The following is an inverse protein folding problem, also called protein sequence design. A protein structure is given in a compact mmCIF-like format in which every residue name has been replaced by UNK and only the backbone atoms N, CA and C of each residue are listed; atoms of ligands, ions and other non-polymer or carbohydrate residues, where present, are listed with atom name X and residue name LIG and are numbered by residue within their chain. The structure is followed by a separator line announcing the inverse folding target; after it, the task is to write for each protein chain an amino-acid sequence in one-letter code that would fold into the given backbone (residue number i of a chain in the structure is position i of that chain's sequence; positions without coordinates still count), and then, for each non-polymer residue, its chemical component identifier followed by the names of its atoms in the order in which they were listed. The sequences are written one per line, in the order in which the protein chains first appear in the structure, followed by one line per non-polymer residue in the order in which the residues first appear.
data_IF_198044779261
#
_entry.id   IF_198044779261
#
_cell.length_a   1.000
_cell.length_b   1.000
_cell.length_c   1.000
_cell.angle_alpha   90.00
_cell.angle_beta   90.00
_cell.angle_gamma   90.00
#
_symmetry.space_group_name_H-M   'P 1'
#
loop_
_entity.id
_entity.type
_entity.pdbx_description
1 polymer ?
#
# COMPACT_ATOMS: atom_id res chain seq x y z
N UNK A 1 57.10 27.91 -1.50
CA UNK A 1 56.66 28.90 -1.15
C UNK A 1 55.10 28.32 -1.71
N UNK A 2 54.53 27.25 -1.15
CA UNK A 2 53.15 27.00 -0.90
C UNK A 2 52.29 27.88 0.09
N UNK A 3 51.50 28.37 -0.64
CA UNK A 3 50.04 29.31 0.16
C UNK A 3 48.76 28.09 0.46
N UNK A 4 49.04 27.50 1.50
CA UNK A 4 47.51 27.02 1.59
C UNK A 4 47.03 28.34 2.20
N UNK A 5 45.61 28.56 1.67
CA UNK A 5 44.75 29.51 2.29
C UNK A 5 44.04 28.41 2.66
N UNK A 6 43.79 28.40 4.14
CA UNK A 6 42.73 27.62 4.97
C UNK A 6 41.35 28.67 4.38
N UNK A 7 40.42 27.89 4.24
CA UNK A 7 38.67 28.05 3.94
C UNK A 7 38.80 28.88 5.70
N UNK A 8 38.78 30.12 5.45
CA UNK A 8 37.88 30.77 6.55
C UNK A 8 36.73 29.94 6.93
N UNK A 9 36.25 29.52 7.75
CA UNK A 9 35.07 30.19 8.75
C UNK A 9 33.71 30.54 7.71
N UNK A 10 33.03 28.97 7.28
CA UNK A 10 31.79 29.15 7.05
C UNK A 10 31.13 28.40 8.36
N UNK A 11 30.53 29.66 9.23
CA UNK A 11 29.79 29.76 10.41
C UNK A 11 28.61 28.91 10.00
N UNK A 12 29.03 27.51 10.17
CA UNK A 12 27.19 26.36 9.54
C UNK A 12 25.85 27.48 10.61
N UNK A 13 26.44 28.52 11.53
CA UNK A 13 25.04 28.82 12.26
C UNK A 13 24.06 30.17 11.63
N UNK A 14 24.81 30.02 10.12
CA UNK A 14 23.84 31.06 9.46
C UNK A 14 23.39 30.46 8.45
N UNK A 15 23.48 29.42 8.34
CA UNK A 15 22.29 28.73 7.26
C UNK A 15 20.43 28.65 8.23
N UNK A 16 19.96 29.21 7.34
CA UNK A 16 18.18 28.89 8.04
C UNK A 16 18.27 27.56 8.53
N UNK A 17 17.51 27.14 9.59
CA UNK A 17 16.91 25.75 10.42
C UNK A 17 16.15 25.51 9.71
N UNK A 18 15.72 25.15 8.44
CA UNK A 18 14.58 24.68 8.30
C UNK A 18 13.90 23.52 8.88
N UNK A 19 12.58 23.47 9.20
CA UNK A 19 12.34 22.66 9.85
C UNK A 19 12.09 21.27 9.07
N UNK A 20 12.49 20.11 10.11
CA UNK A 20 12.49 18.89 9.58
C UNK A 20 11.16 18.18 9.90
N UNK A 21 10.13 18.07 8.67
CA UNK A 21 8.97 17.60 9.22
C UNK A 21 8.59 16.78 8.01
N UNK A 22 7.93 16.06 8.53
CA UNK A 22 7.31 14.33 7.33
C UNK A 22 7.97 14.09 6.29
N UNK A 23 9.39 13.67 6.95
CA UNK A 23 10.65 13.02 6.38
C UNK A 23 10.28 12.20 5.48
N UNK A 24 9.58 11.16 5.71
CA UNK A 24 9.41 9.75 5.09
C UNK A 24 8.46 10.52 3.58
N UNK A 25 7.34 11.57 3.86
CA UNK A 25 6.96 12.42 2.70
C UNK A 25 7.82 12.66 2.09
N UNK A 26 8.54 13.37 2.75
CA UNK A 26 9.55 14.12 1.75
C UNK A 26 10.17 13.82 1.02
N UNK A 27 10.89 12.74 1.86
CA UNK A 27 11.97 11.67 1.18
C UNK A 27 10.87 10.79 -0.46
N UNK A 28 9.75 10.55 0.03
CA UNK A 28 8.90 9.96 -1.10
C UNK A 28 8.84 11.09 -2.38
N UNK A 29 8.74 11.79 -2.13
CA UNK A 29 8.20 13.67 -3.21
C UNK A 29 9.41 13.59 -3.92
N UNK A 30 10.59 13.79 -3.16
CA UNK A 30 11.63 13.81 -3.81
C UNK A 30 12.35 12.88 -4.55
N UNK A 31 11.84 11.28 -4.46
CA UNK A 31 12.35 10.48 -4.88
C UNK A 31 11.75 10.13 -6.55
N UNK A 32 10.37 11.36 -6.73
CA UNK A 32 9.36 11.17 -7.58
C UNK A 32 9.71 12.28 -9.03
N UNK A 33 10.72 13.27 -8.48
CA UNK A 33 11.66 14.51 -8.81
C UNK A 33 12.73 13.95 -9.15
N UNK A 34 13.42 14.00 -10.87
CA UNK A 34 14.58 13.75 -10.77
C UNK A 34 15.78 14.87 -10.55
N UNK A 35 16.73 14.65 -9.99
CA UNK A 35 18.01 15.58 -9.60
C UNK A 35 17.98 16.66 -10.48
N UNK A 36 18.16 16.78 -12.04
CA UNK A 36 17.60 17.80 -13.21
C UNK A 36 16.57 18.65 -12.87
N UNK A 37 15.49 18.10 -12.81
CA UNK A 37 14.33 18.78 -12.28
C UNK A 37 14.18 19.51 -10.98
N UNK A 38 14.93 19.30 -10.09
CA UNK A 38 15.01 19.38 -8.09
C UNK A 38 15.69 21.07 -8.62
N UNK A 39 16.71 20.77 -9.54
CA UNK A 39 17.77 22.13 -9.60
C UNK A 39 16.27 23.73 -10.25
N UNK A 40 15.53 22.98 -10.97
CA UNK A 40 14.91 23.99 -11.77
C UNK A 40 13.27 24.52 -10.46
N UNK A 41 13.42 23.97 -9.65
CA UNK A 41 12.69 24.33 -8.82
C UNK A 41 12.75 25.27 -8.06
N UNK A 42 11.99 26.36 -7.50
CA UNK A 42 11.84 26.82 -6.47
C UNK A 42 11.52 26.94 -5.24
N UNK A 43 9.86 26.39 -5.49
CA UNK A 43 9.13 25.52 -4.25
C UNK A 43 8.17 24.38 -4.84
N UNK A 44 7.55 23.53 -3.91
CA UNK A 44 6.62 22.84 -4.67
C UNK A 44 5.35 22.80 -3.52
N UNK A 45 4.59 22.40 -4.41
CA UNK A 45 3.39 22.22 -3.10
C UNK A 45 2.96 21.23 -3.67
N UNK A 46 2.31 20.82 -2.35
CA UNK A 46 2.23 19.04 -2.39
C UNK A 46 0.69 18.87 -1.61
N UNK A 47 0.62 17.22 -1.53
CA UNK A 47 -1.25 16.94 -1.08
C UNK A 47 -1.51 16.91 0.60
N UNK A 48 0.50 16.86 0.93
CA UNK A 48 0.27 16.49 2.63
C UNK A 48 -0.58 17.74 3.08
N UNK A 49 -1.34 17.25 4.07
CA UNK A 49 -2.03 17.96 4.74
C UNK A 49 -1.41 17.65 6.30
N UNK A 50 -0.35 18.93 6.74
CA UNK A 50 0.49 18.40 7.95
C UNK A 50 -0.44 18.69 9.35
N UNK A 51 -1.63 18.84 9.41
CA UNK A 51 -1.80 18.68 10.79
C UNK A 51 -2.49 17.09 10.96
N UNK A 52 -3.09 17.08 9.76
CA UNK A 52 -3.45 15.45 9.92
C UNK A 52 -2.38 14.52 10.51
N UNK A 53 -0.84 15.15 9.07
CA UNK A 53 0.10 13.95 9.43
C UNK A 53 0.85 14.23 11.05
N UNK A 54 0.86 15.60 11.65
CA UNK A 54 1.12 15.56 12.60
C UNK A 54 0.51 14.75 14.10
N UNK A 55 -1.03 14.66 13.61
CA UNK A 55 -1.67 13.39 14.43
C UNK A 55 -1.53 12.42 13.97
N UNK A 56 -1.20 12.08 12.90
CA UNK A 56 -0.93 10.47 12.48
C UNK A 56 0.66 9.69 13.21
N UNK A 57 1.29 10.31 13.09
CA UNK A 57 2.50 10.21 13.67
C UNK A 57 2.37 10.27 15.20
N UNK A 58 1.62 11.01 16.01
CA UNK A 58 1.51 10.88 17.63
C UNK A 58 0.85 9.73 17.60
N UNK A 59 -0.55 9.73 16.98
CA UNK A 59 -0.88 7.96 17.06
C UNK A 59 -0.19 7.12 16.45
N UNK A 60 0.78 6.90 15.62
CA UNK A 60 1.16 5.99 15.14
C UNK A 60 2.56 5.34 16.62
N UNK A 61 3.21 6.81 17.27
CA UNK A 61 4.29 6.32 17.76
C UNK A 61 3.49 6.39 19.45
N UNK A 62 2.52 6.77 19.44
CA UNK A 62 1.67 6.08 20.89
C UNK A 62 1.13 4.48 20.74
N UNK A 63 0.64 4.24 19.65
CA UNK A 63 0.33 2.74 19.46
C UNK A 63 1.63 1.87 19.91
N UNK A 64 2.81 2.09 19.07
CA UNK A 64 3.73 1.45 19.35
C UNK A 64 4.26 1.09 20.61
N UNK A 65 4.16 2.66 21.50
CA UNK A 65 4.54 2.57 22.77
C UNK A 65 3.89 1.67 23.52
N UNK A 66 2.31 1.24 23.14
CA UNK A 66 1.16 0.70 24.07
C UNK A 66 1.48 -0.47 23.65
N UNK A 67 2.33 -1.15 22.44
CA UNK A 67 2.14 -2.68 21.96
C UNK A 67 3.60 -3.00 22.63
N UNK A 68 4.37 -2.45 23.14
CA UNK A 68 5.54 -2.66 23.33
C UNK A 68 6.01 -4.37 24.09
N UNK A 69 4.48 -4.54 25.06
CA UNK A 69 4.66 -5.88 25.41
C UNK A 69 5.07 -6.97 24.20
N UNK A 70 4.45 -6.82 23.22
CA UNK A 70 4.10 -7.87 22.46
C UNK A 70 5.31 -7.33 21.40
N UNK A 71 6.26 -6.96 21.78
CA UNK A 71 7.67 -6.69 20.63
C UNK A 71 7.67 -5.89 19.27
N UNK A 72 6.16 -5.22 19.60
CA UNK A 72 6.13 -4.31 18.55
C UNK A 72 6.50 -3.43 18.50
N UNK A 73 7.66 -2.85 17.71
CA UNK A 73 8.44 -1.93 17.34
C UNK A 73 8.39 -1.02 16.24
N UNK A 74 7.37 -1.19 15.16
CA UNK A 74 7.41 0.46 14.72
C UNK A 74 5.94 -0.25 13.95
N UNK A 75 5.78 1.09 12.86
CA UNK A 75 4.40 1.29 12.28
C UNK A 75 4.27 1.92 11.23
N UNK A 76 3.54 1.86 10.71
CA UNK A 76 3.23 2.53 9.05
C UNK A 76 2.20 3.26 8.73
N UNK A 77 1.42 4.11 8.40
CA UNK A 77 0.28 4.58 8.54
C UNK A 77 0.07 5.36 6.59
N UNK A 78 -0.64 5.20 5.71
CA UNK A 78 -1.31 6.52 4.78
C UNK A 78 -2.68 6.56 4.84
N UNK A 79 -2.66 7.83 4.35
CA UNK A 79 -4.39 8.39 4.57
C UNK A 79 -4.16 8.96 3.06
N UNK A 80 -5.35 8.37 2.27
CA UNK A 80 -5.51 8.91 1.14
C UNK A 80 -6.50 9.28 0.86
N UNK A 81 -7.14 10.52 0.21
CA UNK A 81 -8.43 10.73 -0.04
C UNK A 81 -9.07 10.23 -1.37
N UNK A 82 -9.83 9.67 -1.00
CA UNK A 82 -11.06 8.10 -1.88
C UNK A 82 -11.14 9.18 -3.15
N UNK A 83 -11.68 10.30 -3.18
CA UNK A 83 -12.27 10.95 -4.50
C UNK A 83 -11.01 11.46 -5.48
N UNK A 84 -10.42 12.08 -5.11
CA UNK A 84 -9.20 12.64 -5.67
C UNK A 84 -7.79 11.48 -5.92
N UNK A 85 -7.41 10.64 -4.91
CA UNK A 85 -6.52 9.86 -4.75
C UNK A 85 -5.10 10.40 -4.16
N UNK A 86 -5.50 11.78 -3.61
CA UNK A 86 -4.29 12.88 -3.06
C UNK A 86 -3.63 12.05 -1.48
N UNK A 87 -2.37 11.52 -1.27
CA UNK A 87 -2.07 11.39 -0.18
C UNK A 87 -1.94 12.44 0.78
N UNK A 88 -3.18 12.78 1.91
CA UNK A 88 -2.83 13.10 2.94
C UNK A 88 -1.79 13.38 4.27
N UNK A 89 -1.70 12.37 4.53
CA UNK A 89 -0.55 11.77 5.45
C UNK A 89 0.22 10.68 5.01
N UNK A 90 1.27 10.48 5.40
CA UNK A 90 2.52 9.11 4.99
C UNK A 90 4.11 9.03 6.34
N UNK A 91 3.02 8.61 7.40
CA UNK A 91 4.09 8.07 8.15
C UNK A 91 4.93 7.06 7.88
N UNK A 92 5.87 6.51 7.45
CA UNK A 92 7.02 5.59 6.95
C UNK A 92 7.32 4.60 8.22
N UNK A 93 7.37 5.41 9.53
CA UNK A 93 7.86 4.72 10.83
C UNK A 93 7.12 5.35 11.99
N UNK A 94 6.59 4.71 12.99
CA UNK A 94 6.66 5.53 14.13
C UNK A 94 7.64 6.45 15.11
N UNK A 95 9.06 6.25 14.70
CA UNK A 95 9.94 6.99 14.96
C UNK A 95 11.02 7.36 14.10
N UNK A 96 11.70 8.42 13.05
CA UNK A 96 12.04 8.67 12.12
C UNK A 96 13.66 8.69 12.73
N UNK A 97 13.63 8.94 14.07
CA UNK A 97 15.24 8.79 14.60
C UNK A 97 15.15 8.13 15.51
N UNK A 98 14.84 6.56 15.15
CA UNK A 98 15.22 5.51 16.04
C UNK A 98 15.88 4.61 15.42
N UNK A 99 17.50 4.44 15.46
CA UNK A 99 18.44 3.82 14.59
C UNK A 99 18.39 2.60 15.07
N UNK A 100 17.64 1.85 16.13
CA UNK A 100 17.79 0.56 16.84
C UNK A 100 16.81 -0.20 15.71
N UNK A 101 15.22 0.65 15.22
CA UNK A 101 14.70 -0.32 14.72
C UNK A 101 14.53 0.24 13.23
N UNK A 102 15.52 0.79 12.77
CA UNK A 102 15.25 1.27 11.37
C UNK A 102 14.01 2.66 10.80
N UNK A 103 14.08 3.24 11.75
CA UNK A 103 13.07 4.55 11.84
C UNK A 103 13.46 5.15 10.79
N UNK A 104 14.24 5.29 9.77
CA UNK A 104 14.41 5.55 8.37
C UNK A 104 13.87 5.00 7.60
N UNK A 105 13.47 3.94 7.48
CA UNK A 105 12.72 2.87 6.60
C UNK A 105 11.07 3.19 6.72
N UNK A 106 11.25 3.61 5.40
CA UNK A 106 9.43 3.92 5.44
C UNK A 106 9.18 2.47 4.84
N UNK A 107 8.25 2.24 5.95
CA UNK A 107 7.62 0.67 5.89
C UNK A 107 6.13 0.86 5.16
N UNK A 108 5.55 2.21 4.57
CA UNK A 108 4.45 1.91 3.44
C UNK A 108 5.13 1.94 2.45
N UNK A 109 6.39 2.21 1.72
CA UNK A 109 6.87 1.38 0.81
C UNK A 109 8.23 0.12 0.50
N UNK A 110 8.33 -0.04 1.66
CA UNK A 110 8.91 -1.44 1.92
C UNK A 110 8.14 -2.56 1.38
N UNK A 111 8.21 -3.37 0.56
CA UNK A 111 7.67 -4.86 0.63
C UNK A 111 7.51 -5.14 1.47
N UNK A 112 5.99 -5.74 2.09
CA UNK A 112 5.83 -7.30 2.82
C UNK A 112 4.69 -7.86 2.37
N UNK A 113 4.74 -8.67 2.88
CA UNK A 113 3.62 -10.00 2.67
C UNK A 113 2.03 -9.15 3.38
N UNK A 114 1.08 -9.06 2.59
CA UNK A 114 -0.05 -7.97 2.94
C UNK A 114 -0.70 -9.14 3.56
N UNK A 115 -0.63 -10.42 3.61
CA UNK A 115 -1.88 -11.59 4.74
C UNK A 115 -2.95 -11.25 3.68
N UNK A 116 -4.53 -11.38 4.39
CA UNK A 116 -5.47 -11.48 4.12
C UNK A 116 -6.23 -10.15 3.59
N UNK A 117 -5.32 -9.05 3.46
CA UNK A 117 -5.53 -8.01 2.72
C UNK A 117 -5.91 -7.89 1.36
N UNK A 118 -5.17 -9.27 0.46
CA UNK A 118 -5.62 -9.66 -0.90
C UNK A 118 -6.90 -10.18 -1.01
N UNK A 119 -7.29 -11.22 -0.27
CA UNK A 119 -8.98 -11.76 -0.13
C UNK A 119 -9.83 -10.72 -1.21
N UNK A 120 -10.12 -9.98 -0.72
CA UNK A 120 -11.30 -8.32 -1.19
C UNK A 120 -11.25 -8.62 -3.04
N UNK A 121 -9.93 -8.68 -3.31
CA UNK A 121 -9.34 -8.54 -4.68
C UNK A 121 -10.05 -10.00 -5.51
N UNK A 122 -9.67 -11.29 -5.01
CA UNK A 122 -9.83 -12.52 -5.33
C UNK A 122 -11.17 -12.46 -5.25
N UNK A 123 -12.02 -11.85 -4.12
CA UNK A 123 -13.71 -12.28 -4.28
C UNK A 123 -14.50 -11.14 -5.28
N UNK A 124 -13.54 -10.25 -5.20
CA UNK A 124 -13.78 -9.05 -6.52
C UNK A 124 -13.88 -9.90 -7.95
N UNK A 125 -12.81 -10.62 -8.32
CA UNK A 125 -13.02 -11.13 -9.23
C UNK A 125 -13.58 -12.41 -9.58
N UNK A 126 -14.09 -13.38 -8.45
CA UNK A 126 -15.04 -14.20 -8.05
C UNK A 126 -16.28 -13.82 -8.93
N UNK A 127 -16.84 -12.48 -8.37
CA UNK A 127 -18.06 -12.17 -8.68
C UNK A 127 -17.98 -11.26 -9.75
N UNK A 128 -16.90 -10.84 -10.48
CA UNK A 128 -16.99 -10.56 -12.20
C UNK A 128 -17.25 -11.55 -12.69
N UNK A 129 -16.67 -12.69 -12.66
CA UNK A 129 -16.64 -14.01 -13.06
C UNK A 129 -17.47 -14.76 -12.80
N UNK A 130 -19.04 -14.20 -12.17
CA UNK A 130 -20.47 -14.89 -12.16
C UNK A 130 -20.80 -15.63 -10.60
N UNK A 131 -19.47 -15.51 -9.97
CA UNK A 131 -20.21 -15.67 -8.88
C UNK A 131 -20.84 -15.05 -8.13
N UNK A 132 -21.64 -15.16 -7.28
CA UNK A 132 -22.87 -14.62 -6.19
C UNK A 132 -22.35 -13.94 -5.03
N UNK A 133 -22.82 -13.29 -4.04
CA UNK A 133 -22.66 -13.17 -2.03
C UNK A 133 -23.36 -14.22 -1.80
N UNK A 134 -24.32 -15.13 -2.29
CA UNK A 134 -24.72 -16.58 -1.96
C UNK A 134 -24.10 -17.84 -2.26
N UNK A 135 -23.29 -17.67 -3.29
CA UNK A 135 -22.69 -19.07 -4.09
C UNK A 135 -21.70 -19.81 -2.71
N UNK A 136 -22.05 -20.88 -3.15
CA UNK A 136 -21.69 -21.65 -1.68
C UNK A 136 -19.77 -22.53 -2.30
N UNK A 137 -19.42 -22.32 -1.07
CA UNK A 137 -17.84 -22.36 -0.75
C UNK A 137 -17.31 -23.38 -0.30
N UNK A 138 -16.73 -24.72 -0.34
CA UNK A 138 -16.51 -25.55 0.20
C UNK A 138 -15.25 -25.54 0.95
N UNK A 139 -15.55 -25.13 2.16
CA UNK A 139 -14.66 -24.56 3.54
C UNK A 139 -14.19 -25.99 4.45
N UNK A 140 -13.61 -27.29 3.07
CA UNK A 140 -12.94 -28.29 3.63
C UNK A 140 -11.44 -28.65 3.95
N UNK A 141 -10.76 -29.39 4.33
CA UNK A 141 -9.52 -29.55 4.32
C UNK A 141 -8.94 -29.55 2.77
N UNK A 142 -8.25 -29.27 2.50
CA UNK A 142 -7.45 -29.03 0.89
C UNK A 142 -6.08 -29.48 1.20
N UNK A 143 -5.40 -29.87 0.15
CA UNK A 143 -4.14 -29.86 -0.17
C UNK A 143 -3.39 -30.02 -1.58
N UNK A 144 -2.55 -28.42 -1.11
CA UNK A 144 -2.06 -27.87 -2.06
C UNK A 144 -0.77 -28.50 -2.52
N UNK A 145 -0.44 -29.32 -3.90
CA UNK A 145 1.16 -30.02 -3.90
C UNK A 145 1.76 -28.85 -4.17
N UNK A 146 3.25 -28.82 -3.10
CA UNK A 146 4.35 -28.01 -3.15
C UNK A 146 5.13 -28.63 -4.15
N UNK A 147 6.38 -27.94 -4.71
CA UNK A 147 7.62 -28.20 -5.62
C UNK A 147 8.01 -29.57 -4.35
N UNK A 148 8.53 -29.01 -3.31
CA UNK A 148 8.78 -29.64 -2.13
C UNK A 148 8.30 -30.06 -1.14
N UNK A 149 7.10 -29.77 -0.53
CA UNK A 149 6.37 -30.01 0.90
C UNK A 149 4.93 -29.58 -0.08
N UNK A 150 3.67 -30.46 0.60
CA UNK A 150 2.96 -30.02 0.24
C UNK A 150 2.13 -29.12 1.30
N UNK A 151 1.42 -28.24 1.29
CA UNK A 151 0.57 -27.08 2.05
C UNK A 151 -0.74 -27.16 2.15
N UNK A 152 -0.99 -27.64 3.76
CA UNK A 152 -2.73 -27.62 4.18
C UNK A 152 -2.95 -26.68 4.93
N UNK A 153 -3.69 -25.79 4.61
CA UNK A 153 -4.02 -24.02 4.73
C UNK A 153 -4.96 -24.71 5.82
N UNK A 154 -5.12 -23.87 6.85
CA UNK A 154 -5.89 -23.69 8.24
C UNK A 154 -6.43 -22.43 7.99
N UNK A 155 -7.62 -22.17 8.71
CA UNK A 155 -7.89 -21.45 8.96
C UNK A 155 -7.85 -21.09 10.68
N UNK A 156 -7.61 -19.40 10.71
CA UNK A 156 -7.64 -18.71 12.01
C UNK A 156 -7.51 -19.39 13.35
N UNK A 157 -9.25 -20.35 13.31
CA UNK A 157 -10.14 -20.97 14.02
C UNK A 157 -9.53 -21.78 14.15
N UNK A 158 -8.76 -23.27 13.32
CA UNK A 158 -8.18 -24.22 13.28
C UNK A 158 -9.28 -25.10 12.61
N UNK A 159 -10.61 -24.53 12.49
CA UNK A 159 -11.90 -25.44 11.90
C UNK A 159 -12.13 -25.16 10.30
N UNK A 160 -12.68 -26.51 10.07
CA UNK A 160 -13.24 -26.50 8.55
C UNK A 160 -14.60 -26.36 8.83
N UNK A 161 -15.55 -25.56 7.98
CA UNK A 161 -16.61 -24.85 8.38
C UNK A 161 -17.59 -25.49 6.98
N UNK A 162 -17.44 -26.63 6.44
CA UNK A 162 -18.16 -27.42 5.59
C UNK A 162 -18.62 -26.11 4.24
N UNK A 163 -19.89 -26.18 3.91
CA UNK A 163 -20.38 -25.05 2.83
C UNK A 163 -20.55 -24.00 3.49
N UNK A 164 -19.80 -23.08 2.91
CA UNK A 164 -20.38 -21.60 3.27
C UNK A 164 -20.45 -20.99 2.03
N UNK A 165 -21.21 -19.40 2.60
CA UNK A 165 -21.18 -18.44 1.38
C UNK A 165 -20.14 -17.70 1.41
N UNK A 166 -19.90 -17.15 -0.04
CA UNK A 166 -18.96 -16.54 -0.39
C UNK A 166 -18.69 -15.08 0.12
N UNK A 167 -20.02 -14.20 1.10
CA UNK A 167 -19.82 -13.53 1.43
C UNK A 167 -19.55 -13.78 2.25
N UNK A 168 -19.88 -14.87 3.75
CA UNK A 168 -19.67 -15.13 5.00
C UNK A 168 -17.90 -15.06 4.82
N UNK A 169 -17.57 -15.94 3.84
CA UNK A 169 -15.93 -16.45 3.74
C UNK A 169 -15.23 -15.41 3.90
N UNK A 170 -15.39 -14.28 3.26
CA UNK A 170 -15.23 -13.17 2.63
C UNK A 170 -14.90 -12.27 4.22
N UNK A 171 -16.03 -11.94 4.74
CA UNK A 171 -16.43 -11.64 6.24
C UNK A 171 -15.67 -11.84 7.48
N UNK A 172 -15.74 -13.27 7.32
CA UNK A 172 -14.70 -14.19 8.05
C UNK A 172 -13.53 -14.82 8.12
N UNK A 173 -12.93 -13.79 7.16
CA UNK A 173 -11.47 -13.75 5.93
C UNK A 173 -11.03 -15.54 6.52
N UNK A 174 -11.45 -16.47 5.84
CA UNK A 174 -11.09 -17.87 5.90
C UNK A 174 -10.23 -18.47 4.74
N UNK A 175 -9.63 -18.82 4.86
CA UNK A 175 -8.05 -18.97 4.12
C UNK A 175 -8.08 -20.11 3.28
N UNK A 176 -9.06 -21.30 3.79
CA UNK A 176 -9.51 -22.63 3.09
C UNK A 176 -10.24 -22.12 1.42
N UNK A 177 -11.42 -21.37 2.16
CA UNK A 177 -11.98 -21.10 1.36
C UNK A 177 -11.52 -19.92 0.11
N UNK A 178 -11.12 -18.72 0.55
CA UNK A 178 -10.50 -17.89 -0.16
C UNK A 178 -8.94 -18.61 -1.47
N UNK A 179 -8.84 -19.38 -1.03
CA UNK A 179 -7.97 -20.71 -2.05
C UNK A 179 -8.93 -21.38 -2.68
N UNK A 180 -9.63 -22.03 -2.55
CA UNK A 180 -10.92 -22.81 -3.65
C UNK A 180 -11.37 -21.48 -4.49
N UNK A 181 -11.54 -20.32 -3.89
CA UNK A 181 -12.31 -18.99 -4.92
C UNK A 181 -11.20 -18.76 -5.87
N UNK A 182 -9.49 -18.72 -5.60
CA UNK A 182 -8.99 -18.51 -6.22
C UNK A 182 -8.54 -19.85 -7.32
N UNK A 183 -8.79 -20.95 -6.54
CA UNK A 183 -8.44 -21.81 -7.56
C UNK A 183 -9.50 -22.12 -8.76
N UNK A 184 -10.68 -21.38 -8.51
CA UNK A 184 -12.10 -21.63 -9.73
C UNK A 184 -11.25 -20.17 -10.47
N UNK A 185 -11.23 -19.40 -10.18
CA UNK A 185 -11.02 -17.78 -10.85
C UNK A 185 -9.39 -17.76 -11.16
N UNK A 186 -8.54 -18.48 -10.89
CA UNK A 186 -7.41 -18.80 -11.73
C UNK A 186 -6.21 -17.56 -11.15
N UNK A 187 -5.21 -18.27 -10.74
CA UNK A 187 -4.17 -17.63 -10.09
C UNK A 187 -3.70 -16.45 -11.51
N UNK A 188 -3.57 -16.68 -13.06
CA UNK A 188 -2.97 -15.56 -13.91
C UNK A 188 -4.13 -14.49 -13.30
N UNK A 189 -5.61 -14.83 -14.07
CA UNK A 189 -6.75 -14.21 -13.97
C UNK A 189 -6.53 -13.06 -12.68
N UNK A 190 -6.15 -13.43 -11.42
CA UNK A 190 -5.82 -12.59 -10.48
C UNK A 190 -4.72 -11.93 -10.66
N UNK A 191 -3.63 -12.45 -11.09
CA UNK A 191 -2.44 -11.97 -10.90
C UNK A 191 -2.30 -10.40 -11.72
N UNK A 192 -3.20 -10.54 -13.39
CA UNK A 192 -3.60 -9.72 -13.82
C UNK A 192 -4.40 -8.59 -13.91
N UNK A 193 -5.53 -8.87 -12.84
CA UNK A 193 -6.39 -8.10 -12.05
C UNK A 193 -5.49 -7.09 -11.10
N UNK A 194 -4.50 -7.57 -10.41
CA UNK A 194 -3.89 -6.68 -9.39
C UNK A 194 -3.02 -6.02 -10.30
N UNK A 195 -2.10 -6.41 -10.98
CA UNK A 195 -1.63 -5.65 -12.25
C UNK A 195 -2.50 -4.28 -12.74
N UNK A 196 -3.66 -4.64 -12.83
CA UNK A 196 -4.42 -3.53 -13.15
C UNK A 196 -4.87 -2.80 -11.91
N UNK A 197 -4.94 -3.28 -10.81
CA UNK A 197 -4.97 -2.22 -9.41
C UNK A 197 -3.57 -1.33 -8.95
N UNK A 198 -2.72 -1.39 -9.85
CA UNK A 198 -1.07 -0.73 -9.49
C UNK A 198 -0.42 -1.29 -8.86
N UNK A 199 -0.11 -3.00 -8.76
CA UNK A 199 0.55 -3.64 -7.72
C UNK A 199 1.51 -3.91 -8.58
N UNK A 200 2.23 -3.08 -8.98
CA UNK A 200 3.68 -3.35 -9.71
C UNK A 200 5.09 -4.26 -9.22
N UNK A 201 5.12 -4.27 -7.70
CA UNK A 201 5.50 -4.86 -6.93
C UNK A 201 5.51 -6.62 -7.23
N UNK A 202 3.97 -7.03 -7.88
CA UNK A 202 4.08 -8.59 -8.07
C UNK A 202 4.76 -8.95 -9.36
N UNK A 203 5.87 -8.95 -9.32
CA UNK A 203 6.81 -9.19 -10.76
C UNK A 203 7.08 -10.12 -11.62
N UNK A 204 6.75 -11.28 -10.81
CA UNK A 204 6.69 -12.66 -11.08
C UNK A 204 5.69 -13.08 -12.02
N UNK A 205 5.94 -14.53 -11.98
CA UNK A 205 4.83 -14.96 -12.71
C UNK A 205 3.48 -15.67 -11.94
N UNK A 206 2.39 -16.56 -12.50
CA UNK A 206 1.74 -16.92 -11.93
C UNK A 206 2.21 -18.08 -10.77
N UNK A 207 2.71 -18.81 -11.94
CA UNK A 207 3.48 -20.53 -11.41
C UNK A 207 4.06 -19.97 -10.34
N UNK A 208 4.92 -18.91 -10.20
CA UNK A 208 6.10 -18.79 -8.72
C UNK A 208 5.00 -18.39 -7.48
N UNK A 209 3.41 -17.40 -7.84
CA UNK A 209 2.85 -17.04 -6.70
C UNK A 209 1.60 -18.15 -5.96
N UNK A 210 1.38 -18.98 -6.65
CA UNK A 210 0.24 -19.94 -6.88
C UNK A 210 -1.00 -19.29 -5.78
N UNK A 211 -1.57 -20.44 -5.53
CA UNK A 211 -2.69 -20.19 -4.88
C UNK A 211 -2.37 -19.87 -3.51
N UNK A 212 -1.06 -19.67 -3.27
CA UNK A 212 -0.99 -18.15 -1.91
C UNK A 212 -0.66 -17.03 -2.15
N UNK A 213 -1.50 -16.66 -3.65
CA UNK A 213 -1.33 -14.95 -3.64
C UNK A 213 -2.45 -14.73 -3.39
N UNK A 214 -3.45 -15.58 -3.19
CA UNK A 214 -4.98 -15.04 -2.79
C UNK A 214 -4.74 -14.25 -0.65
N UNK A 215 -3.55 -15.72 -0.06
CA UNK A 215 -3.59 -15.02 1.01
C UNK A 215 -2.21 -13.97 1.43
N UNK A 216 -2.00 -13.34 0.39
CA UNK A 216 -0.84 -12.60 0.78
C UNK A 216 0.70 -13.04 0.32
N UNK A 217 1.05 -14.24 -0.47
CA UNK A 217 1.59 -14.66 -0.72
C UNK A 217 3.32 -13.90 -1.44
N UNK A 218 2.91 -13.12 -2.08
CA UNK A 218 3.64 -11.92 -2.67
C UNK A 218 3.97 -10.58 -2.37
N UNK A 219 4.89 -9.74 -2.13
CA UNK A 219 4.74 -8.87 -1.26
C UNK A 219 4.65 -7.40 -2.23
N UNK A 220 3.95 -6.56 -1.44
CA UNK A 220 3.83 -5.43 -2.31
C UNK A 220 3.91 -4.08 -1.15
N UNK A 221 3.82 -3.16 -1.26
CA UNK A 221 3.51 -1.71 -0.49
C UNK A 221 2.39 -1.53 -0.14
N UNK A 222 2.46 -0.78 1.39
CA UNK A 222 1.32 -0.46 1.72
C UNK A 222 0.57 0.83 0.91
N UNK A 223 1.39 1.27 0.21
CA UNK A 223 0.81 2.50 -0.62
C UNK A 223 0.39 1.69 -1.81
N UNK A 224 0.70 0.72 -2.70
CA UNK A 224 -0.20 -0.08 -3.18
C UNK A 224 -1.18 -0.54 -3.03
N UNK A 225 -1.19 -1.52 -1.97
CA UNK A 225 -2.35 -1.30 -0.98
C UNK A 225 -3.62 -0.89 -0.72
N UNK A 226 -3.00 0.44 -0.45
CA UNK A 226 -4.28 1.67 -0.16
C UNK A 226 -4.58 2.13 -1.23
N UNK A 227 -4.16 2.55 -2.57
CA UNK A 227 -4.53 2.96 -4.04
C UNK A 227 -5.86 1.60 -4.67
N UNK A 228 -5.28 0.61 -4.06
CA UNK A 228 -6.18 -0.45 -4.49
C UNK A 228 -7.64 -0.61 -4.03
N UNK A 229 -7.35 -0.64 -2.07
CA UNK A 229 -8.91 -0.30 -2.10
C UNK A 229 -9.78 1.34 -2.04
N UNK A 230 -9.00 2.07 -2.37
CA UNK A 230 -9.53 3.63 -2.89
C UNK A 230 -9.62 3.40 -4.42
N UNK A 231 -9.24 2.12 -5.05
CA UNK A 231 -10.50 1.61 -6.33
C UNK A 231 -11.90 1.11 -5.80
N UNK A 232 -11.70 0.24 -5.24
CA UNK A 232 -13.03 -0.17 -4.32
C UNK A 232 -13.96 0.71 -3.69
N UNK A 233 -13.35 1.62 -3.34
CA UNK A 233 -14.28 2.97 -2.48
C UNK A 233 -14.14 4.00 -3.59
N UNK A 234 -13.91 3.87 -5.10
CA UNK A 234 -14.34 4.93 -6.15
C UNK A 234 -15.36 4.24 -7.21
N UNK A 235 -15.87 2.93 -6.24
CA UNK A 235 -16.70 1.98 -7.66
C UNK A 235 -15.78 1.26 -8.25
N UNK A 236 -14.76 0.64 -8.27
CA UNK A 236 -14.20 0.51 -9.22
C UNK A 236 -13.13 0.59 -10.01
N UNK A 237 -13.04 1.52 -10.04
CA UNK A 237 -11.95 2.92 -10.21
C UNK A 237 -11.08 3.39 -9.97
N UNK A 238 -9.80 2.93 -10.56
CA UNK A 238 -8.59 3.13 -10.19
C UNK A 238 -7.71 4.21 -10.24
N UNK A 239 -6.76 4.85 -9.91
CA UNK A 239 -6.05 5.99 -9.93
C UNK A 239 -5.21 5.54 -8.94
N UNK A 240 -3.69 6.33 -9.75
CA UNK A 240 -2.58 6.25 -9.20
C UNK A 240 -2.26 7.72 -7.77
N UNK A 241 -1.70 7.46 -7.28
CA UNK A 241 -1.89 8.58 -6.09
C UNK A 241 -1.25 9.92 -6.28
N UNK A 242 -1.85 10.55 -5.86
CA UNK A 242 -1.60 12.10 -6.27
C UNK A 242 -0.47 12.59 -5.14
N UNK A 243 0.54 13.78 -5.74
CA UNK A 243 1.37 13.66 -4.19
C UNK A 243 1.55 15.85 -4.44
N UNK A 244 1.14 16.08 -5.70
CA UNK A 244 1.78 17.16 -6.30
C UNK A 244 0.59 18.31 -6.96
N UNK A 245 0.56 19.01 -6.62
CA UNK A 245 -0.06 20.21 -6.72
C UNK A 245 0.12 21.40 -7.70
N UNK A 246 1.30 21.80 -7.28
CA UNK A 246 2.04 22.40 -8.41
C UNK A 246 3.54 23.21 -7.99
N UNK A 247 4.17 22.89 -8.88
CA UNK A 247 5.39 23.58 -8.74
C UNK A 247 5.94 25.10 -9.14
N UNK A 248 6.52 26.01 -8.65
CA UNK A 248 7.24 27.29 -8.92
C UNK A 248 8.71 26.73 -9.35
N UNK A 249 9.09 27.57 -10.88
CA UNK A 249 10.24 27.31 -11.38
C UNK A 249 11.12 28.27 -10.48
N UNK A 250 12.72 28.91 -10.60
CA UNK A 250 13.73 29.10 -10.16
C UNK A 250 13.53 30.75 -10.73
N UNK A 251 12.49 30.75 -11.83
CA UNK A 251 11.50 31.83 -12.80
C UNK A 251 10.66 32.26 -12.02
N UNK A 252 10.12 32.12 -11.43
CA UNK A 252 8.58 32.26 -10.48
C UNK A 252 7.31 31.48 -11.37
N UNK A 253 7.84 31.14 -12.69
CA UNK A 253 6.97 30.35 -13.30
C UNK A 253 6.49 29.17 -12.38
N UNK A 254 4.75 29.43 -12.73
CA UNK A 254 4.02 27.99 -11.82
C UNK A 254 3.81 27.21 -13.12
N UNK A 255 4.27 26.07 -12.65
CA UNK A 255 3.65 24.22 -13.55
C UNK A 255 2.95 23.68 -12.67
N UNK A 256 2.12 22.92 -13.29
CA UNK A 256 0.95 21.91 -13.21
C UNK A 256 1.32 21.13 -13.67
N UNK A 257 0.92 20.17 -12.50
CA UNK A 257 1.39 18.72 -13.20
C UNK A 257 0.13 17.59 -13.84
N UNK A 258 0.10 16.90 -14.88
CA UNK A 258 -0.70 16.65 -15.11
C UNK A 258 -1.43 15.96 -14.38
N UNK A 259 -2.92 15.66 -14.77
CA UNK A 259 -4.04 15.30 -14.53
C UNK A 259 -3.72 13.29 -14.80
N UNK A 260 -3.63 12.82 -13.38
CA UNK A 260 -3.23 11.33 -13.29
C UNK A 260 -4.45 11.08 -14.14
N UNK A 261 -4.23 9.89 -14.99
CA UNK A 261 -5.05 8.35 -15.81
C UNK A 261 -6.08 7.38 -14.41
N UNK A 262 -7.38 7.43 -14.86
CA UNK A 262 -7.76 6.91 -14.45
C UNK A 262 -8.67 5.58 -15.31
N UNK A 263 -8.33 4.10 -14.42
CA UNK A 263 -9.05 3.26 -15.39
C UNK A 263 -10.13 2.51 -14.30
N UNK A 264 -11.18 1.79 -15.09
CA UNK A 264 -11.81 1.01 -14.50
C UNK A 264 -11.55 -0.73 -14.33
N UNK A 265 -11.35 -1.09 -12.77
CA UNK A 265 -10.82 -2.21 -12.84
C UNK A 265 -11.79 -3.36 -12.26
N UNK A 266 -12.60 -2.62 -11.75
CA UNK A 266 -14.21 -3.47 -11.38
C UNK A 266 -15.41 -2.84 -11.84
N UNK A 267 -16.37 -3.38 -11.82
CA UNK A 267 -17.50 -2.80 -12.17
C UNK A 267 -18.11 -2.11 -10.95
N UNK A 268 -18.96 -0.72 -11.03
CA UNK A 268 -19.79 -0.64 -9.93
C UNK A 268 -20.12 -1.50 -9.25
N UNK A 269 -21.38 -2.39 -9.55
CA UNK A 269 -21.88 -3.02 -8.53
C UNK A 269 -21.02 -4.54 -8.00
N UNK A 270 -19.98 -5.02 -8.49
CA UNK A 270 -19.09 -6.06 -7.83
C UNK A 270 -18.25 -4.92 -6.52
N UNK A 271 -17.68 -3.82 -7.26
CA UNK A 271 -17.45 -2.76 -5.84
C UNK A 271 -18.23 -2.21 -4.42
N UNK A 272 -19.49 -2.37 -5.09
CA UNK A 272 -20.78 -2.34 -3.89
C UNK A 272 -20.85 -3.55 -3.18
N UNK A 273 -20.58 -4.65 -3.90
CA UNK A 273 -20.76 -6.30 -3.10
C UNK A 273 -19.73 -5.61 -2.21
N UNK A 274 -18.76 -5.87 -2.93
CA UNK A 274 -17.36 -6.31 -1.58
C UNK A 274 -17.37 -5.13 -0.43
N UNK A 275 -17.93 -3.78 -1.27
CA UNK A 275 -17.71 -2.79 0.01
C UNK A 275 -18.42 -3.17 1.14
N UNK A 276 -20.01 -4.03 0.62
CA UNK A 276 -21.08 -4.16 1.73
C UNK A 276 -20.73 -5.36 2.26
N UNK A 277 -20.08 -6.22 2.08
CA UNK A 277 -19.28 -7.20 2.93
C UNK A 277 -17.81 -7.12 3.86
N UNK A 278 -17.79 -5.37 3.46
CA UNK A 278 -16.60 -4.90 4.42
C UNK A 278 -17.19 -4.37 5.67
#
# INVERSE_FOLDING_TARGET
KSIEEPLKNLSISSLPRYPFRAPHFCDLVLSKISPKERQNISSLRTTLDFELQKDVEVLSRNSVKSLKKWEVSNAAAVIMDNRSGEVLSFVGSANFFDSYHSGQVSAVTSLRQPGSALKPFTYALALEQGMTPATLILDTEIRIRGKEVDYVPRNYDGKFHGPIRLRKALACSYNVSAIRVLENIGVESLLHRLKKLGFETLDKGADYYGLGLTLGGGEVTLLELARAYGALARSGVFKKEKLFLDAKDIQGRTRSFPKGSSRRVFSPEVSYIITNIL
#
